data_IF_770351096089
#
_entry.id   IF_770351096089
#
_cell.length_a   1.000
_cell.length_b   1.000
_cell.length_c   1.000
_cell.angle_alpha   90.00
_cell.angle_beta   90.00
_cell.angle_gamma   90.00
#
_symmetry.space_group_name_H-M   'P 1'
#
loop_
_entity.id
_entity.type
_entity.pdbx_description
1 polymer ?
#
# COMPACT_ATOMS: atom_id res chain seq x y z
N UNK A 1 -8.57 15.39 13.23
CA UNK A 1 -8.63 14.35 13.06
C UNK A 1 -7.22 13.92 12.63
N UNK A 2 -6.62 12.60 13.18
CA UNK A 2 -4.92 12.44 12.56
C UNK A 2 -5.25 11.10 11.74
N UNK A 3 -4.44 11.33 10.49
CA UNK A 3 -5.06 10.77 9.68
C UNK A 3 -3.02 10.18 9.28
N UNK A 4 -3.48 9.07 9.00
CA UNK A 4 -2.49 7.84 8.89
C UNK A 4 -2.29 7.78 7.32
N UNK A 5 -1.10 8.59 6.38
CA UNK A 5 -1.22 8.01 5.15
C UNK A 5 0.23 7.06 4.98
N UNK A 6 -0.58 5.76 4.10
CA UNK A 6 0.50 4.60 3.60
C UNK A 6 1.04 4.84 2.16
N UNK A 7 2.45 4.78 2.27
CA UNK A 7 2.99 4.61 0.91
C UNK A 7 3.70 3.65 0.87
N UNK A 8 4.52 3.38 0.02
CA UNK A 8 5.85 2.16 -0.35
C UNK A 8 6.94 2.88 -1.05
N UNK A 9 7.72 2.60 -0.92
CA UNK A 9 8.69 3.08 -1.73
C UNK A 9 9.51 2.67 -2.64
N UNK A 10 8.21 2.30 -3.42
CA UNK A 10 8.50 1.91 -4.96
C UNK A 10 8.33 2.47 -6.48
N UNK A 11 8.32 3.89 -6.26
CA UNK A 11 8.47 4.79 -7.07
C UNK A 11 7.74 6.52 -6.78
N UNK A 12 8.10 7.39 -7.39
CA UNK A 12 8.02 8.81 -7.16
C UNK A 12 6.58 8.89 -7.21
N UNK A 13 5.49 8.88 -8.11
CA UNK A 13 4.32 9.27 -8.44
C UNK A 13 3.56 9.01 -6.82
N UNK A 14 3.58 7.72 -6.09
CA UNK A 14 2.94 7.20 -5.04
C UNK A 14 3.25 8.15 -3.88
N UNK A 15 4.73 8.74 -3.68
CA UNK A 15 5.00 9.12 -2.55
C UNK A 15 4.97 10.92 -3.39
N UNK A 16 4.91 10.89 -4.40
CA UNK A 16 4.04 12.42 -4.67
C UNK A 16 2.51 12.82 -4.24
N UNK A 17 1.82 11.51 -4.49
CA UNK A 17 0.36 11.92 -3.86
C UNK A 17 0.34 11.52 -2.38
N UNK A 18 0.97 10.94 -1.90
CA UNK A 18 1.25 10.37 -0.25
C UNK A 18 1.42 11.97 0.31
N UNK A 19 2.64 12.78 -0.10
CA UNK A 19 3.06 14.86 0.41
C UNK A 19 1.85 15.51 -0.32
N UNK A 20 1.28 15.66 -1.15
CA UNK A 20 0.18 16.26 -1.49
C UNK A 20 -1.09 15.69 -0.55
N UNK A 21 -1.47 15.01 -0.25
CA UNK A 21 -2.30 14.33 0.75
C UNK A 21 -1.84 14.93 2.37
N UNK A 22 -0.93 14.87 2.67
CA UNK A 22 -0.48 15.73 3.99
C UNK A 22 -0.35 16.84 3.91
N UNK A 23 0.02 17.30 2.55
CA UNK A 23 -0.48 18.65 2.52
C UNK A 23 -1.56 19.33 2.50
N UNK A 24 -2.40 18.75 1.88
CA UNK A 24 -4.05 19.31 1.85
C UNK A 24 -4.31 19.18 3.08
N UNK A 25 -4.41 18.02 3.46
CA UNK A 25 -4.88 17.43 5.18
C UNK A 25 -4.29 18.70 6.08
N UNK A 26 -3.13 18.94 6.30
CA UNK A 26 -2.53 19.45 7.31
C UNK A 26 -3.27 21.25 6.99
N UNK A 27 -3.38 21.79 5.84
CA UNK A 27 -4.33 22.98 5.26
C UNK A 27 -5.42 22.88 5.86
N UNK A 28 -5.87 21.55 5.92
CA UNK A 28 -7.68 21.87 6.56
C UNK A 28 -7.66 21.51 8.28
N UNK A 29 -5.83 21.92 8.96
CA UNK A 29 -6.36 21.44 10.08
C UNK A 29 -6.08 20.30 10.55
N UNK A 30 -5.95 19.18 9.91
CA UNK A 30 -5.67 17.79 10.23
C UNK A 30 -4.46 17.64 10.31
N UNK A 31 -4.07 16.91 11.35
CA UNK A 31 -2.98 15.83 11.89
C UNK A 31 -2.70 15.06 10.69
N UNK A 32 -1.27 15.03 9.77
CA UNK A 32 -1.23 13.93 8.86
C UNK A 32 0.33 13.21 8.89
N UNK A 33 0.41 11.95 8.69
CA UNK A 33 1.83 11.29 8.78
C UNK A 33 1.32 10.39 7.38
N UNK A 34 2.60 10.80 7.16
CA UNK A 34 3.58 9.43 6.21
C UNK A 34 4.09 8.51 6.36
N UNK A 35 3.55 6.90 6.08
CA UNK A 35 4.49 6.07 6.44
C UNK A 35 4.49 5.07 5.14
N UNK A 36 5.69 4.65 5.17
CA UNK A 36 6.02 3.49 3.88
C UNK A 36 6.02 2.24 4.78
N UNK A 37 4.96 1.40 4.25
CA UNK A 37 4.52 0.63 5.29
C UNK A 37 5.36 -0.66 5.55
N UNK A 38 6.49 -0.72 4.55
CA UNK A 38 7.51 -1.89 4.54
C UNK A 38 8.19 -1.49 5.29
N UNK A 39 8.52 -0.42 6.38
CA UNK A 39 9.51 0.30 7.18
C UNK A 39 8.96 -0.80 8.40
N UNK A 40 7.49 -0.95 8.98
CA UNK A 40 6.79 -1.95 10.00
C UNK A 40 7.70 -3.15 9.68
N UNK A 41 8.29 -3.48 8.95
CA UNK A 41 8.74 -4.78 8.32
C UNK A 41 10.14 -5.09 9.09
N UNK A 42 11.26 -6.10 8.73
CA UNK A 42 12.47 -6.23 9.47
C UNK A 42 13.14 -5.15 8.71
N UNK A 43 14.29 -4.31 9.67
CA UNK A 43 15.25 -3.56 9.14
C UNK A 43 15.62 -3.91 7.77
N UNK A 44 15.48 -2.73 6.78
CA UNK A 44 15.81 -2.83 5.21
C UNK A 44 15.01 -3.85 4.28
N UNK A 45 13.99 -4.03 4.47
CA UNK A 45 12.85 -4.63 3.91
C UNK A 45 12.14 -3.57 2.59
N UNK A 46 12.21 -2.28 3.32
CA UNK A 46 11.19 -1.38 2.03
C UNK A 46 12.44 -0.78 1.04
N UNK A 47 13.63 -0.68 1.59
CA UNK A 47 14.80 -0.85 0.86
C UNK A 47 14.88 -1.68 -0.31
N UNK A 48 15.22 -2.76 0.17
CA UNK A 48 15.25 -3.75 -0.68
C UNK A 48 14.16 -4.09 -1.40
N UNK A 49 13.04 -4.21 -1.46
CA UNK A 49 11.75 -3.97 -2.23
C UNK A 49 11.82 -2.97 -3.37
N UNK A 50 12.13 -1.72 -2.95
CA UNK A 50 11.89 -0.75 -3.58
C UNK A 50 13.16 -0.29 -4.61
N UNK A 51 14.19 -1.20 -4.81
CA UNK A 51 15.74 -1.16 -5.02
C UNK A 51 15.34 -2.12 -5.63
N UNK A 52 15.28 -3.59 -5.40
CA UNK A 52 14.78 -4.66 -6.60
C UNK A 52 13.54 -3.91 -7.65
N UNK A 53 12.51 -3.80 -7.26
CA UNK A 53 11.47 -2.79 -8.09
C UNK A 53 12.34 -1.86 -9.18
N UNK A 54 12.87 -1.02 -8.60
CA UNK A 54 13.41 0.17 -9.54
C UNK A 54 14.37 -0.84 -10.57
N UNK A 55 15.11 -1.36 -10.56
CA UNK A 55 16.10 -2.16 -11.05
C UNK A 55 15.44 -2.69 -12.16
N UNK A 56 14.36 -3.78 -11.60
CA UNK A 56 13.52 -4.46 -12.57
C UNK A 56 12.94 -3.36 -13.42
N UNK A 57 12.12 -2.35 -12.81
CA UNK A 57 11.64 -1.82 -14.18
C UNK A 57 12.63 -1.12 -15.12
N UNK A 58 13.91 -0.52 -14.70
CA UNK A 58 14.45 -0.10 -15.51
C UNK A 58 15.66 -0.50 -16.29
N UNK A 59 16.01 -1.50 -15.98
CA UNK A 59 17.39 -2.57 -16.30
C UNK A 59 16.50 -3.35 -16.99
N UNK A 60 15.44 -4.14 -16.94
CA UNK A 60 15.06 -4.91 -17.13
C UNK A 60 13.68 -5.12 -17.62
N UNK A 61 12.83 -4.11 -18.56
CA UNK A 61 11.61 -3.99 -18.55
C UNK A 61 10.61 -4.95 -19.25
N UNK A 62 11.51 -5.77 -20.40
CA UNK A 62 10.45 -7.10 -20.69
C UNK A 62 10.69 -8.03 -19.40
N UNK A 63 10.97 -8.20 -18.71
CA UNK A 63 10.85 -9.01 -17.50
C UNK A 63 9.35 -8.53 -16.49
N UNK A 64 9.64 -7.08 -16.63
CA UNK A 64 8.73 -6.35 -15.87
C UNK A 64 7.43 -6.80 -16.69
N UNK A 65 6.86 -6.88 -18.09
CA UNK A 65 6.06 -7.07 -18.53
C UNK A 65 5.57 -8.44 -18.78
N UNK A 66 6.52 -9.47 -18.38
CA UNK A 66 6.38 -11.01 -18.19
C UNK A 66 5.46 -11.10 -16.53
N UNK A 67 5.90 -10.43 -15.98
CA UNK A 67 5.55 -10.39 -14.58
C UNK A 67 3.83 -9.59 -14.65
N UNK A 68 4.02 -8.75 -15.25
CA UNK A 68 2.16 -8.56 -15.51
C UNK A 68 1.57 -9.19 -15.80
N UNK A 69 2.33 -10.03 -17.25
CA UNK A 69 1.44 -10.97 -17.76
C UNK A 69 0.85 -12.29 -16.76
N UNK A 70 2.05 -12.22 -15.88
CA UNK A 70 1.81 -13.32 -14.86
C UNK A 70 0.75 -12.78 -13.53
N UNK A 71 0.55 -11.97 -13.22
CA UNK A 71 -0.20 -11.25 -12.75
C UNK A 71 -1.91 -11.51 -13.25
N UNK A 72 -2.07 -10.71 -14.72
CA UNK A 72 -2.95 -11.20 -15.43
C UNK A 72 -3.65 -12.50 -15.46
N UNK A 73 -3.11 -13.54 -15.64
CA UNK A 73 -3.40 -15.05 -15.86
C UNK A 73 -3.81 -15.15 -14.01
N UNK A 74 -2.69 -14.92 -12.85
CA UNK A 74 -3.27 -15.31 -11.74
C UNK A 74 -4.40 -14.64 -10.86
N UNK A 75 -4.82 -12.93 -11.71
CA UNK A 75 -5.79 -12.47 -10.97
C UNK A 75 -7.62 -13.18 -11.62
N UNK A 76 -7.51 -14.56 -12.25
CA UNK A 76 -8.10 -14.98 -12.93
C UNK A 76 -8.84 -16.31 -12.07
N UNK A 77 -7.65 -16.28 -11.17
CA UNK A 77 -8.73 -17.43 -10.15
C UNK A 77 -9.08 -16.62 -9.26
N UNK A 78 -10.48 -17.40 -8.63
CA UNK A 78 -11.17 -17.25 -7.48
C UNK A 78 -10.40 -17.23 -6.27
N UNK A 79 -9.11 -17.29 -5.62
CA UNK A 79 -8.30 -16.66 -4.65
C UNK A 79 -7.71 -15.49 -4.80
N UNK A 80 -7.21 -15.00 -3.22
CA UNK A 80 -6.30 -14.06 -3.25
C UNK A 80 -5.35 -14.53 -4.22
N UNK A 81 -4.14 -13.59 -4.65
CA UNK A 81 -2.68 -13.68 -5.19
C UNK A 81 -1.99 -13.59 -3.71
N UNK A 82 -0.93 -14.62 -4.16
CA UNK A 82 0.41 -14.35 -3.22
C UNK A 82 0.89 -12.95 -2.92
N UNK A 83 0.40 -12.15 -3.39
CA UNK A 83 1.12 -10.53 -3.15
C UNK A 83 0.19 -10.72 -2.15
N UNK A 84 -1.04 -10.51 -2.54
CA UNK A 84 -2.15 -10.89 -1.35
C UNK A 84 -1.48 -10.99 0.34
N UNK A 85 -1.27 -12.35 0.35
CA UNK A 85 -0.87 -12.74 1.46
C UNK A 85 0.34 -12.29 1.75
N UNK A 86 1.38 -12.48 1.12
CA UNK A 86 2.87 -11.83 1.59
C UNK A 86 2.61 -10.01 2.46
N UNK A 87 1.40 -9.21 1.66
CA UNK A 87 1.32 -8.05 2.40
C UNK A 87 0.50 -7.89 3.28
N UNK A 88 -0.37 -8.54 4.06
CA UNK A 88 -1.22 -9.21 5.25
C UNK A 88 -0.30 -9.33 6.07
N UNK A 89 1.32 -9.97 6.11
CA UNK A 89 2.03 -10.29 7.24
C UNK A 89 2.53 -8.90 7.55
N UNK A 90 1.97 -7.70 7.00
CA UNK A 90 2.58 -6.69 7.98
C UNK A 90 1.35 -6.10 8.51
N UNK A 91 -0.13 -6.56 8.21
CA UNK A 91 -1.35 -6.01 8.75
C UNK A 91 -1.19 -6.31 10.54
N UNK A 92 -0.74 -7.23 11.41
CA UNK A 92 -0.67 -7.24 12.27
C UNK A 92 0.45 -6.00 13.62
N UNK A 93 1.58 -5.74 13.01
CA UNK A 93 2.19 -4.44 13.06
C UNK A 93 1.45 -3.31 12.78
N UNK A 94 1.09 -3.23 11.61
CA UNK A 94 0.08 -1.91 11.22
C UNK A 94 -1.22 -1.66 12.12
N UNK A 95 -1.62 -2.57 12.63
CA UNK A 95 -2.68 -2.62 13.68
C UNK A 95 -2.53 -2.11 14.65
N UNK A 96 -1.24 -2.55 15.37
CA UNK A 96 -0.36 -1.93 16.53
C UNK A 96 -0.08 -0.39 16.53
N UNK A 97 0.89 -0.12 15.31
CA UNK A 97 1.04 1.17 14.95
C UNK A 97 -0.21 2.33 14.99
N UNK A 98 -0.97 1.84 14.06
CA UNK A 98 -2.10 2.77 14.41
C UNK A 98 -2.44 3.09 15.87
N UNK A 99 -3.21 1.80 16.22
CA UNK A 99 -3.44 2.37 17.72
C UNK A 99 -2.66 2.87 18.92
N UNK A 100 -1.45 2.25 18.58
CA UNK A 100 -0.25 3.13 19.47
C UNK A 100 -0.30 4.75 19.21
N UNK A 101 -0.57 4.98 17.97
CA UNK A 101 -0.35 6.24 17.71
C UNK A 101 -1.77 6.97 17.62
N UNK A 102 -2.94 6.38 18.02
CA UNK A 102 -4.40 6.81 17.82
C UNK A 102 -4.61 7.78 16.56
N UNK A 103 -4.88 7.13 15.39
CA UNK A 103 -4.62 7.46 14.25
C UNK A 103 -6.85 7.52 14.16
N UNK A 104 -7.26 8.13 13.56
CA UNK A 104 -8.87 8.18 13.43
C UNK A 104 -9.07 7.89 12.01
N UNK A 105 -8.22 7.80 10.86
CA UNK A 105 -8.47 6.58 9.67
C UNK A 105 -7.09 7.04 9.12
N UNK A 106 -7.34 6.32 7.93
CA UNK A 106 -6.12 5.80 6.96
C UNK A 106 -6.67 5.97 5.73
N UNK A 107 -5.72 6.09 5.12
CA UNK A 107 -5.40 6.57 3.38
C UNK A 107 -4.11 5.92 2.70
N UNK A 108 -4.18 5.26 1.82
CA UNK A 108 -3.35 4.79 0.99
C UNK A 108 -3.14 5.16 -0.25
N UNK A 109 -2.14 5.18 -0.76
CA UNK A 109 -1.34 5.98 -1.92
C UNK A 109 -1.29 4.46 -3.38
N UNK A 110 -1.09 3.39 -2.73
CA UNK A 110 -0.46 2.46 -3.28
C UNK A 110 -1.49 0.96 -2.55
N UNK A 111 -1.10 0.32 -3.76
CA UNK A 111 -1.96 -1.41 -3.71
C UNK A 111 -1.30 -2.02 -2.65
N UNK A 112 0.07 -2.18 -2.10
CA UNK A 112 0.30 -3.11 -1.40
C UNK A 112 -0.34 -2.70 0.10
N UNK A 113 -0.37 -1.46 0.20
CA UNK A 113 -1.26 -0.98 1.74
C UNK A 113 -2.59 -1.50 1.59
N UNK A 114 -3.21 -1.04 0.17
CA UNK A 114 -3.96 -1.35 0.39
C UNK A 114 -4.82 -3.06 0.18
N UNK A 115 -4.30 -3.74 -0.10
CA UNK A 115 -3.84 -5.21 0.91
C UNK A 115 -4.01 -5.35 1.66
N UNK A 116 -3.25 -4.45 2.55
CA UNK A 116 -2.65 -5.14 3.79
C UNK A 116 -4.17 -4.53 4.96
N UNK A 117 -4.40 -3.42 3.95
CA UNK A 117 -5.77 -2.96 5.07
C UNK A 117 -7.35 -3.63 4.90
N UNK A 118 -6.85 -4.24 4.19
CA UNK A 118 -8.03 -5.06 3.47
C UNK A 118 -7.91 -6.35 3.98
N UNK A 119 -6.88 -7.02 4.37
CA UNK A 119 -6.86 -8.23 5.29
C UNK A 119 -7.15 -7.50 6.62
N UNK A 120 -7.07 -6.69 7.08
CA UNK A 120 -7.16 -6.07 8.39
C UNK A 120 -8.65 -6.13 8.42
N UNK A 121 -8.95 -5.55 7.78
CA UNK A 121 -10.67 -5.40 7.85
C UNK A 121 -11.39 -6.39 7.84
N UNK A 122 -10.88 -7.63 6.77
CA UNK A 122 -11.59 -9.09 6.80
C UNK A 122 -11.42 -9.76 8.15
N UNK A 123 -10.36 -9.48 8.98
CA UNK A 123 -9.69 -9.83 10.48
C UNK A 123 -10.57 -9.38 11.18
N UNK A 124 -11.07 -8.28 11.08
CA UNK A 124 -11.48 -7.46 11.89
C UNK A 124 -10.70 -6.69 12.98
N UNK A 125 -9.70 -6.33 12.78
CA UNK A 125 -8.48 -5.50 13.11
C UNK A 125 -8.38 -4.12 12.56
N UNK A 126 -8.70 -3.63 11.47
CA UNK A 126 -9.55 -2.38 11.19
C UNK A 126 -10.57 -1.94 11.67
N UNK A 127 -10.94 -0.94 12.60
CA UNK A 127 -12.05 -0.22 12.97
C UNK A 127 -12.16 1.08 12.47
N UNK A 128 -11.04 1.53 12.14
CA UNK A 128 -11.35 3.23 11.42
C UNK A 128 -11.58 3.27 10.09
N UNK A 129 -12.01 4.37 9.67
CA UNK A 129 -11.91 4.37 8.58
C UNK A 129 -10.94 4.21 7.53
N UNK A 130 -11.15 3.53 6.15
CA UNK A 130 -9.48 3.50 5.35
C UNK A 130 -10.04 4.08 3.81
N UNK A 131 -9.05 4.68 3.00
CA UNK A 131 -9.55 4.78 1.91
C UNK A 131 -8.44 4.45 0.59
N UNK A 132 -8.30 3.93 -0.65
CA UNK A 132 -7.82 3.96 -1.21
C UNK A 132 -7.73 4.98 -2.04
N UNK A 133 -6.60 5.62 -2.54
CA UNK A 133 -6.42 6.28 -3.62
C UNK A 133 -5.61 5.90 -4.84
N UNK A 134 -6.13 5.41 -5.99
CA UNK A 134 -5.54 4.66 -7.33
C UNK A 134 -4.81 5.70 -7.99
N UNK A 135 -3.50 5.96 -7.97
CA UNK A 135 -2.79 6.62 -8.82
C UNK A 135 -1.77 5.98 -10.23
N UNK A 136 -2.42 4.84 -10.62
CA UNK A 136 -1.43 4.58 -11.58
C UNK A 136 -3.06 4.88 -12.62
N UNK A 137 -2.15 5.35 -14.06
CA UNK A 137 -3.02 5.42 -15.24
C UNK A 137 -3.65 3.93 -15.71
N UNK A 138 -3.62 2.84 -15.13
CA UNK A 138 -4.49 2.14 -15.90
C UNK A 138 -4.83 1.21 -14.32
N UNK A 139 -5.56 0.47 -14.89
CA UNK A 139 -5.84 -0.94 -13.59
C UNK A 139 -4.85 -1.79 -13.55
N UNK A 140 -4.03 -1.72 -12.36
CA UNK A 140 -3.07 -3.19 -12.67
C UNK A 140 -3.52 -4.27 -11.72
N UNK A 141 -2.83 -5.40 -12.06
CA UNK A 141 -3.53 -6.57 -11.68
C UNK A 141 -3.77 -6.54 -9.72
N UNK A 142 -4.64 -6.82 -9.27
CA UNK A 142 -4.88 -6.92 -8.00
C UNK A 142 -5.74 -5.83 -6.98
N UNK A 143 -5.59 -4.78 -7.98
CA UNK A 143 -6.39 -3.74 -7.46
C UNK A 143 -8.10 -4.04 -6.55
N UNK A 144 -8.48 -5.12 -7.84
CA UNK A 144 -9.59 -5.63 -7.73
C UNK A 144 -9.91 -6.74 -6.48
N UNK A 145 -8.55 -7.24 -5.75
CA UNK A 145 -8.42 -7.75 -4.13
C UNK A 145 -9.16 -6.72 -3.01
N UNK A 146 -8.27 -5.61 -3.03
CA UNK A 146 -8.95 -4.63 -1.77
C UNK A 146 -10.45 -4.27 -1.87
N UNK A 147 -10.56 -3.85 -0.50
CA UNK A 147 -11.65 -3.49 -0.07
C UNK A 147 -11.93 -2.24 0.98
N UNK A 148 -11.08 -1.46 0.01
CA UNK A 148 -10.44 0.14 1.04
C UNK A 148 -12.01 0.86 0.03
N UNK A 149 -12.23 2.22 0.85
CA UNK A 149 -12.97 3.12 -0.08
C UNK A 149 -12.33 4.04 -0.75
#
# INVERSE_FOLDING_TARGET
MKVLILSCNTGGGHNAAASALKESLNFYHHEAEVLDLMSLGRKHTSALVGGAYVKLVSVFPAGFGALYQLGELVRKFPWKSPVYYANARLGNALADYIVQNHFDAVVTTHLYPAETLTWMKQKGRLTIPCVAVATDYACIPFWEETNCY
#
